data_IF_114420515417
#
_entry.id   IF_114420515417
#
_cell.length_a   1.000
_cell.length_b   1.000
_cell.length_c   1.000
_cell.angle_alpha   90.00
_cell.angle_beta   90.00
_cell.angle_gamma   90.00
#
_symmetry.space_group_name_H-M   'P 1'
#
loop_
_entity.id
_entity.type
_entity.pdbx_description
1 polymer ?
#
# COMPACT_ATOMS: atom_id res chain seq x y z
N UNK A 1 10.41 10.22 -34.74
CA UNK A 1 9.48 9.09 -34.76
C UNK A 1 9.86 7.87 -33.28
N UNK A 2 11.28 7.29 -33.40
CA UNK A 2 11.72 6.53 -32.84
C UNK A 2 11.49 6.50 -30.75
N UNK A 3 11.61 7.98 -30.68
CA UNK A 3 12.49 8.47 -29.36
C UNK A 3 10.89 8.33 -28.54
N UNK A 4 9.76 8.55 -29.03
CA UNK A 4 8.55 8.51 -28.53
C UNK A 4 8.12 7.32 -28.05
N UNK A 5 7.88 6.45 -28.84
CA UNK A 5 7.90 4.63 -29.07
C UNK A 5 8.43 3.98 -27.61
N UNK A 6 9.90 4.31 -27.88
CA UNK A 6 10.78 3.86 -26.51
C UNK A 6 10.31 4.38 -25.16
N UNK A 7 9.85 5.64 -25.00
CA UNK A 7 9.37 5.96 -24.12
C UNK A 7 8.04 5.50 -23.43
N UNK A 8 7.27 5.31 -24.53
CA UNK A 8 5.50 4.79 -24.15
C UNK A 8 5.76 3.61 -23.77
N UNK A 9 7.02 2.66 -24.05
CA UNK A 9 7.37 1.22 -24.03
C UNK A 9 7.62 1.17 -22.33
N UNK A 10 8.42 1.86 -21.93
CA UNK A 10 9.45 2.01 -20.79
C UNK A 10 8.60 2.45 -19.85
N UNK A 11 7.14 3.46 -19.52
CA UNK A 11 6.21 3.77 -19.25
C UNK A 11 5.44 2.39 -18.65
N UNK A 12 5.08 1.65 -19.81
CA UNK A 12 4.26 0.47 -19.47
C UNK A 12 4.91 -0.54 -18.50
N UNK A 13 6.23 -0.46 -18.94
CA UNK A 13 6.83 -1.94 -18.28
C UNK A 13 7.02 -1.17 -16.15
N UNK A 14 7.32 -0.34 -16.46
CA UNK A 14 7.09 0.64 -15.29
C UNK A 14 6.01 0.31 -14.14
N UNK A 15 4.66 0.69 -14.91
CA UNK A 15 3.15 0.54 -14.74
C UNK A 15 3.18 -1.22 -14.06
N UNK A 16 3.44 -1.85 -15.24
CA UNK A 16 3.41 -3.40 -15.03
C UNK A 16 4.22 -3.98 -13.50
N UNK A 17 5.25 -3.18 -13.86
CA UNK A 17 6.20 -3.84 -12.76
C UNK A 17 5.96 -3.37 -11.15
N UNK A 18 5.05 -1.76 -10.82
CA UNK A 18 4.76 -1.44 -9.77
C UNK A 18 3.13 -2.03 -9.44
N UNK A 19 2.32 -2.69 -10.40
CA UNK A 19 1.31 -2.99 -10.38
C UNK A 19 1.72 -4.93 -9.23
N UNK A 20 2.21 -5.43 -10.37
CA UNK A 20 3.05 -6.96 -9.64
C UNK A 20 3.48 -6.83 -8.48
N UNK A 21 4.26 -5.54 -8.21
CA UNK A 21 5.17 -5.37 -6.71
C UNK A 21 3.80 -4.90 -5.55
N UNK A 22 2.77 -4.21 -5.43
CA UNK A 22 1.42 -4.28 -5.24
C UNK A 22 0.91 -5.52 -4.64
N UNK A 23 0.76 -5.82 -5.45
CA UNK A 23 -0.07 -7.48 -5.33
C UNK A 23 0.67 -8.49 -4.60
N UNK A 24 2.25 -8.36 -5.13
CA UNK A 24 3.22 -9.62 -3.98
C UNK A 24 3.10 -8.89 -2.75
N UNK A 25 3.17 -7.68 -2.35
CA UNK A 25 3.03 -6.93 -1.18
C UNK A 25 2.06 -7.27 -0.17
N UNK A 26 0.87 -7.33 -1.05
CA UNK A 26 -0.81 -7.63 -0.59
C UNK A 26 -0.57 -9.64 -0.37
N UNK A 27 0.06 -10.13 -0.87
CA UNK A 27 0.02 -11.60 -0.82
C UNK A 27 0.94 -11.54 0.36
N UNK A 28 2.07 -11.11 0.81
CA UNK A 28 2.93 -11.01 2.17
C UNK A 28 1.92 -10.22 3.29
N UNK A 29 1.26 -9.39 3.18
CA UNK A 29 0.73 -9.09 4.18
C UNK A 29 -0.18 -9.45 4.98
N UNK A 30 -1.28 -9.99 4.07
CA UNK A 30 -2.97 -10.89 4.06
C UNK A 30 -2.26 -12.32 3.86
N UNK A 31 -1.39 -13.23 3.93
CA UNK A 31 -0.48 -14.79 3.88
C UNK A 31 -2.04 -15.43 4.65
N UNK A 32 -2.58 -16.04 4.28
CA UNK A 32 -3.28 -17.41 5.22
C UNK A 32 -4.65 -16.91 5.71
N UNK A 33 -5.16 -15.50 4.88
CA UNK A 33 -6.22 -14.82 4.62
C UNK A 33 -6.69 -14.49 3.18
N UNK A 34 -7.42 -15.17 2.69
CA UNK A 34 -7.65 -15.39 1.30
C UNK A 34 -8.79 -14.75 1.02
N UNK A 35 -9.78 -14.19 2.15
CA UNK A 35 -11.08 -13.18 2.13
C UNK A 35 -10.51 -11.97 1.69
N UNK A 36 -9.83 -11.59 3.27
CA UNK A 36 -8.64 -10.30 3.15
C UNK A 36 -7.88 -9.75 1.89
N UNK A 37 -7.38 -10.82 1.36
CA UNK A 37 -6.39 -10.78 0.39
C UNK A 37 -7.20 -10.90 -0.99
N UNK A 38 -7.82 -11.39 -1.27
CA UNK A 38 -8.71 -11.20 -2.26
C UNK A 38 -9.64 -9.63 -2.60
N UNK A 39 -10.17 -9.47 -1.76
CA UNK A 39 -11.14 -8.40 -1.45
C UNK A 39 -9.65 -6.90 -1.75
N UNK A 40 -8.53 -7.06 -1.03
CA UNK A 40 -8.04 -6.03 -1.41
C UNK A 40 -7.27 -5.90 -2.93
N UNK A 41 -6.94 -6.94 -3.54
CA UNK A 41 -6.39 -7.42 -4.84
C UNK A 41 -7.66 -6.83 -5.61
N UNK A 42 -9.02 -6.96 -5.38
CA UNK A 42 -10.43 -6.63 -6.25
C UNK A 42 -10.29 -5.42 -5.85
N UNK A 43 -10.17 -4.61 -4.75
CA UNK A 43 -9.90 -3.24 -4.75
C UNK A 43 -8.84 -2.10 -5.37
N UNK A 44 -7.78 -2.73 -5.27
CA UNK A 44 -6.21 -2.13 -6.04
C UNK A 44 -6.62 -2.73 -7.64
N UNK A 45 -7.32 -3.45 -8.19
CA UNK A 45 -7.83 -3.61 -9.65
C UNK A 45 -8.77 -2.57 -9.97
N UNK A 46 -9.79 -2.35 -9.41
CA UNK A 46 -11.01 -1.53 -9.64
C UNK A 46 -10.20 0.03 -9.46
N UNK A 47 -9.39 0.30 -8.61
CA UNK A 47 -8.78 1.59 -8.23
C UNK A 47 -8.08 1.90 -9.39
N UNK A 48 -6.93 1.06 -9.78
CA UNK A 48 -6.12 0.95 -10.77
C UNK A 48 -6.96 1.03 -12.29
N UNK A 49 -8.51 0.52 -12.50
CA UNK A 49 -8.97 0.91 -13.95
C UNK A 49 -9.55 2.18 -13.80
N UNK A 50 -9.56 2.99 -12.63
CA UNK A 50 -10.67 4.16 -12.58
C UNK A 50 -9.91 5.20 -12.41
N UNK A 51 -8.40 4.67 -11.64
CA UNK A 51 -7.09 5.74 -12.24
C UNK A 51 -6.38 5.99 -13.62
N UNK A 52 -6.64 5.09 -14.20
CA UNK A 52 -5.93 5.10 -15.35
C UNK A 52 -6.52 4.81 -16.85
N UNK A 53 -7.31 5.43 -17.11
CA UNK A 53 -7.97 5.26 -18.10
C UNK A 53 -6.94 4.94 -19.18
N UNK A 54 -7.55 3.80 -20.28
CA UNK A 54 -6.59 3.85 -21.23
C UNK A 54 -6.41 4.45 -22.05
N UNK A 55 -6.57 6.00 -21.95
CA UNK A 55 -5.98 7.09 -22.82
C UNK A 55 -4.76 8.19 -22.17
N UNK A 56 -4.71 7.26 -20.87
CA UNK A 56 -3.41 8.40 -20.46
C UNK A 56 -2.13 8.38 -21.01
N UNK A 57 -2.00 9.56 -21.80
CA UNK A 57 -0.79 9.86 -22.04
C UNK A 57 0.66 9.36 -21.61
N UNK A 58 1.38 8.33 -22.11
CA UNK A 58 2.57 8.37 -21.41
C UNK A 58 3.47 9.34 -21.07
N UNK A 59 4.29 9.49 -19.95
CA UNK A 59 4.56 10.32 -19.39
C UNK A 59 3.95 11.69 -18.88
N UNK A 60 3.05 12.08 -18.37
CA UNK A 60 2.24 12.51 -17.94
C UNK A 60 2.46 12.74 -16.58
N UNK A 61 2.57 13.83 -15.48
CA UNK A 61 2.56 14.28 -14.58
C UNK A 61 1.66 13.08 -13.26
N UNK A 62 0.61 13.16 -14.01
CA UNK A 62 -0.78 12.20 -13.49
C UNK A 62 -0.14 10.74 -12.98
N UNK A 63 -0.05 10.50 -14.31
CA UNK A 63 0.75 9.05 -14.29
C UNK A 63 2.27 8.66 -13.45
N UNK A 64 2.81 9.52 -12.91
CA UNK A 64 3.94 9.65 -12.46
C UNK A 64 3.30 9.86 -11.05
N UNK A 65 2.64 10.18 -10.60
CA UNK A 65 2.05 10.66 -9.48
C UNK A 65 1.37 9.53 -8.61
N UNK A 66 0.48 8.79 -9.76
CA UNK A 66 -0.26 7.49 -8.99
C UNK A 66 0.74 6.41 -9.08
N UNK A 67 1.35 6.04 -9.71
CA UNK A 67 3.46 5.40 -9.44
C UNK A 67 3.30 5.56 -8.35
N UNK A 68 3.70 6.72 -8.18
CA UNK A 68 4.47 7.09 -6.66
C UNK A 68 3.19 6.33 -4.97
N UNK A 69 2.11 7.11 -5.58
CA UNK A 69 1.52 6.35 -4.84
C UNK A 69 1.02 4.84 -4.43
N UNK A 70 1.09 3.83 -5.80
CA UNK A 70 0.97 2.87 -5.56
C UNK A 70 2.14 2.35 -5.21
N UNK A 71 3.33 2.62 -4.97
CA UNK A 71 4.83 2.44 -4.70
C UNK A 71 4.51 2.46 -2.63
N UNK A 72 4.06 4.06 -2.59
CA UNK A 72 3.82 4.26 -1.57
C UNK A 72 3.20 3.49 -0.48
N UNK A 73 1.94 2.91 -1.17
CA UNK A 73 1.10 1.81 -0.62
C UNK A 73 1.62 0.38 -0.59
N UNK A 74 2.47 0.18 -1.52
CA UNK A 74 3.80 -1.02 -1.18
C UNK A 74 3.68 -1.04 -0.46
N UNK A 75 4.73 0.07 0.19
CA UNK A 75 5.74 0.07 1.05
C UNK A 75 5.07 0.01 2.34
N UNK A 76 4.17 0.68 2.63
CA UNK A 76 3.00 0.37 3.83
C UNK A 76 2.65 -0.90 3.95
N UNK A 77 1.93 -1.75 2.87
CA UNK A 77 1.80 -2.92 3.11
C UNK A 77 2.77 -3.71 3.67
N UNK A 78 4.23 -3.44 3.49
CA UNK A 78 5.28 -4.48 3.54
C UNK A 78 5.67 -4.27 4.67
N UNK A 79 5.57 -2.82 5.13
CA UNK A 79 6.47 -2.22 6.46
C UNK A 79 5.65 -1.89 7.11
N UNK A 80 4.27 -1.79 7.18
CA UNK A 80 3.65 -1.15 8.56
C UNK A 80 1.97 -2.17 9.15
N UNK A 81 1.97 -2.84 7.95
CA UNK A 81 0.83 -3.68 8.14
C UNK A 81 1.27 -5.12 8.56
N UNK A 82 0.66 -5.42 9.82
CA UNK A 82 0.73 -6.50 10.51
C UNK A 82 -0.70 -7.16 10.74
N UNK A 83 -0.48 -8.45 10.28
CA UNK A 83 -1.64 -9.36 11.12
C UNK A 83 -2.10 -10.26 11.95
N UNK A 84 -3.19 -10.55 12.57
CA UNK A 84 -3.68 -11.11 14.12
C UNK A 84 -3.73 -12.41 13.63
N UNK A 85 -3.19 -13.42 13.66
CA UNK A 85 -3.45 -15.14 13.51
C UNK A 85 -3.70 -15.72 14.95
N UNK A 86 -4.93 -16.38 15.34
CA UNK A 86 -5.12 -16.63 16.13
C UNK A 86 -4.26 -17.93 16.54
N UNK A 87 -3.34 -18.29 17.56
CA UNK A 87 -2.71 -19.08 18.19
C UNK A 87 -3.01 -20.33 18.22
N UNK A 88 -2.74 -21.03 17.62
CA UNK A 88 -2.67 -22.85 17.21
C UNK A 88 -3.20 -23.40 18.35
N UNK A 89 -2.32 -23.05 20.04
CA UNK A 89 -2.71 -23.81 20.86
C UNK A 89 -3.62 -23.08 22.08
N UNK A 90 -4.20 -21.81 21.60
CA UNK A 90 -4.83 -21.19 22.90
C UNK A 90 -6.02 -20.38 21.73
N UNK A 91 -7.78 -21.33 22.26
CA UNK A 91 -8.22 -19.93 21.82
C UNK A 91 -8.58 -19.13 22.25
N UNK A 92 -9.03 -17.95 21.68
CA UNK A 92 -9.08 -16.82 22.18
C UNK A 92 -7.74 -15.80 22.03
N UNK A 93 -6.77 -16.54 21.94
CA UNK A 93 -5.47 -15.69 21.79
C UNK A 93 -4.99 -15.52 20.84
N UNK A 94 -4.74 -14.40 20.16
CA UNK A 94 -4.48 -14.07 18.85
C UNK A 94 -2.70 -13.17 19.03
N UNK A 95 -1.90 -14.03 18.19
CA UNK A 95 -0.41 -13.32 17.66
C UNK A 95 -0.45 -12.59 16.59
N UNK A 96 0.78 -11.52 16.81
CA UNK A 96 0.79 -10.59 15.55
C UNK A 96 1.97 -11.18 14.43
N UNK A 97 1.51 -11.32 13.21
CA UNK A 97 2.60 -11.99 12.03
C UNK A 97 3.23 -10.79 11.57
N UNK A 98 4.34 -10.67 12.10
CA UNK A 98 5.40 -10.00 11.47
C UNK A 98 5.96 -10.62 9.91
N UNK A 99 6.58 -9.45 9.34
CA UNK A 99 7.05 -10.06 8.15
C UNK A 99 8.47 -9.46 7.93
N UNK A 100 9.60 -9.94 7.30
CA UNK A 100 11.14 -9.76 7.36
C UNK A 100 11.48 -8.57 7.11
N UNK A 101 10.65 -7.51 6.34
CA UNK A 101 10.22 -6.41 6.21
C UNK A 101 9.45 -5.32 6.94
N UNK A 102 9.11 -5.95 8.12
CA UNK A 102 8.33 -4.72 8.85
C UNK A 102 8.59 -4.25 10.04
N UNK A 103 8.92 -3.29 9.52
CA UNK A 103 9.37 -1.92 10.65
C UNK A 103 9.53 -2.36 12.25
N UNK A 104 10.08 -2.73 13.02
CA UNK A 104 10.22 -2.65 14.40
C UNK A 104 11.27 -1.30 14.36
N UNK A 105 10.48 -0.40 14.76
CA UNK A 105 11.05 0.71 15.83
C UNK A 105 11.47 0.57 17.22
N UNK A 106 12.73 0.56 17.15
CA UNK A 106 13.05 0.65 18.92
C UNK A 106 11.92 1.77 19.89
N UNK A 107 11.60 1.34 20.80
CA UNK A 107 10.72 1.92 21.79
C UNK A 107 11.34 3.21 21.78
N UNK A 108 12.48 4.18 21.91
CA UNK A 108 13.18 4.99 22.00
C UNK A 108 12.84 5.78 20.34
N UNK A 109 12.59 5.28 19.12
CA UNK A 109 12.30 6.15 18.27
C UNK A 109 10.55 5.91 18.03
N UNK A 110 10.02 5.16 18.46
CA UNK A 110 8.95 5.20 18.74
C UNK A 110 7.96 6.64 19.52
N UNK A 111 8.88 6.77 21.00
CA UNK A 111 8.32 8.31 21.12
C UNK A 111 8.56 9.48 20.33
N UNK A 112 9.16 9.58 19.48
CA UNK A 112 9.69 10.26 18.78
C UNK A 112 8.32 10.96 17.30
N UNK A 113 8.04 9.45 17.35
CA UNK A 113 6.56 9.51 16.41
C UNK A 113 5.66 9.89 16.99
N UNK A 114 5.58 11.18 17.46
CA UNK A 114 4.11 11.57 18.32
C UNK A 114 3.16 11.99 17.22
N UNK A 115 2.32 10.76 17.08
CA UNK A 115 1.12 11.61 16.14
C UNK A 115 0.78 13.27 16.47
N UNK A 116 -0.04 13.44 15.78
CA UNK A 116 -1.02 14.87 15.64
C UNK A 116 -1.64 14.76 17.04
N UNK A 117 -1.45 14.90 18.32
CA UNK A 117 -2.77 15.16 19.37
C UNK A 117 -3.22 16.00 18.85
N UNK A 118 -4.11 16.14 18.34
CA UNK A 118 -5.13 17.24 18.43
C UNK A 118 -6.36 17.22 19.54
N UNK A 119 -5.89 18.53 20.15
CA UNK A 119 -6.70 18.97 21.60
C UNK A 119 -8.02 18.82 20.87
N UNK A 120 -9.06 18.60 21.80
CA UNK A 120 -10.63 18.61 21.69
C UNK A 120 -11.30 19.91 21.28
N UNK A 121 -10.74 21.09 21.48
CA UNK A 121 -10.72 22.26 20.97
C UNK A 121 -10.41 22.04 19.43
N UNK A 122 -9.63 21.84 19.06
CA UNK A 122 -9.24 21.31 17.74
C UNK A 122 -10.07 20.30 16.89
N UNK A 123 -10.52 19.50 17.65
CA UNK A 123 -11.45 18.61 16.86
C UNK A 123 -12.74 19.28 16.90
N UNK A 124 -13.56 20.11 17.67
CA UNK A 124 -14.22 20.94 17.63
C UNK A 124 -14.64 21.70 16.88
N UNK A 125 -13.53 22.14 16.44
CA UNK A 125 -13.31 22.92 15.56
C UNK A 125 -12.83 22.79 14.03
N UNK A 126 -12.49 21.51 14.01
CA UNK A 126 -12.25 20.84 12.43
C UNK A 126 -13.83 20.27 12.02
N UNK A 127 -15.14 20.03 12.81
CA UNK A 127 -16.23 19.61 11.90
C UNK A 127 -16.33 20.55 10.67
N UNK A 128 -16.57 19.85 9.60
CA UNK A 128 -17.37 19.98 8.37
C UNK A 128 -18.08 21.46 8.06
#
# INVERSE_FOLDING_TARGET
MAAAITTGEAHRFIVRATYRHLFRAMGVAFKGDFDTSRSARDFARQSFRESLPRDVAPGTHEMAQRIEHAQGVTKILRENIVQGKQAEKQPDTYKLRFTENTQRFDNEETRKLKGTTKSFKEIKDAQF
#
